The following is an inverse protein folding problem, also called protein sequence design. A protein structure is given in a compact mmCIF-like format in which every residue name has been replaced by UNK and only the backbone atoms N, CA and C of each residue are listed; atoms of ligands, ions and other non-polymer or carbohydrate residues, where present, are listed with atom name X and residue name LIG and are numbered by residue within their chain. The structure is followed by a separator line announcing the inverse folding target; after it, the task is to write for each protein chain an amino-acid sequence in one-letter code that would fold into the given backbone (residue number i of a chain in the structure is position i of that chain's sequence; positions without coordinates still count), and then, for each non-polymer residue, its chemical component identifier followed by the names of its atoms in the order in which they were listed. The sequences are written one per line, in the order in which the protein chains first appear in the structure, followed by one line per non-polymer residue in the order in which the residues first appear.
data_IF_961490931226
#
_entry.id   IF_961490931226
#
_cell.length_a   1.000
_cell.length_b   1.000
_cell.length_c   1.000
_cell.angle_alpha   90.00
_cell.angle_beta   90.00
_cell.angle_gamma   90.00
#
_symmetry.space_group_name_H-M   'P 1'
#
loop_
_entity.id
_entity.type
_entity.pdbx_description
1 polymer ?
#
# COMPACT_ATOMS: atom_id res chain seq x y z
N UNK A 1 -0.20 -5.36 -12.36
CA UNK A 1 -0.76 -4.57 -11.59
C UNK A 1 0.61 -4.31 -10.42
N UNK A 2 0.87 -3.06 -9.72
CA UNK A 2 1.66 -3.06 -8.73
C UNK A 2 1.02 -2.47 -7.73
N UNK A 3 1.11 -3.46 -6.28
CA UNK A 3 0.54 -2.55 -5.15
C UNK A 3 1.55 -2.08 -3.95
N UNK A 4 1.39 -1.72 -3.19
CA UNK A 4 1.78 -1.14 -1.84
C UNK A 4 1.14 -1.79 -0.69
N UNK A 5 2.00 -2.36 0.71
CA UNK A 5 1.29 -2.46 1.69
C UNK A 5 1.12 -0.92 2.51
N UNK A 6 0.08 -0.15 2.73
CA UNK A 6 -0.59 0.92 3.24
C UNK A 6 0.45 1.52 4.35
N UNK A 7 0.24 0.32 5.42
CA UNK A 7 1.33 0.70 6.56
C UNK A 7 1.82 -0.66 7.11
N UNK A 8 3.36 -0.83 6.45
CA UNK A 8 4.02 -1.90 6.44
C UNK A 8 4.61 -2.45 8.41
N UNK A 9 4.41 -3.20 8.49
CA UNK A 9 4.53 -3.91 10.08
C UNK A 9 3.29 -3.49 11.01
N UNK A 10 1.86 -2.93 10.62
CA UNK A 10 0.65 -2.61 10.66
C UNK A 10 -0.12 -3.79 10.78
N UNK A 11 -0.43 -4.50 9.70
CA UNK A 11 -1.08 -5.42 9.57
C UNK A 11 -1.71 -6.08 10.68
N UNK A 12 -3.46 -6.76 11.27
CA UNK A 12 -3.43 -7.00 11.58
C UNK A 12 -3.59 -8.83 11.76
N UNK A 13 -2.21 -9.71 12.00
CA UNK A 13 -2.51 -11.04 11.47
C UNK A 13 -3.43 -11.61 12.82
N UNK A 14 -3.82 -11.15 13.86
CA UNK A 14 -4.59 -11.98 14.58
C UNK A 14 -5.86 -12.16 14.45
N UNK A 15 -6.39 -11.42 12.76
CA UNK A 15 -7.67 -11.30 12.70
C UNK A 15 -7.91 -11.19 10.89
N UNK A 16 -7.51 -12.11 10.27
CA UNK A 16 -6.71 -12.54 9.42
C UNK A 16 -8.18 -12.73 8.15
N UNK A 17 -8.25 -11.65 6.89
CA UNK A 17 -9.37 -12.55 5.38
C UNK A 17 -9.73 -13.61 6.25
N UNK A 18 -11.38 -14.09 5.84
CA UNK A 18 -11.58 -15.02 6.16
C UNK A 18 -11.67 -15.67 8.02
N UNK A 19 -11.27 -15.33 8.73
CA UNK A 19 -11.43 -15.24 10.24
C UNK A 19 -13.37 -16.01 10.82
N UNK A 20 -12.89 -16.85 11.38
CA UNK A 20 -14.05 -17.22 11.96
C UNK A 20 -13.95 -17.07 13.34
N UNK A 21 -13.20 -16.87 14.42
CA UNK A 21 -13.13 -17.41 15.68
C UNK A 21 -13.46 -16.50 16.27
N UNK A 22 -14.17 -16.82 17.27
CA UNK A 22 -15.52 -16.12 18.01
C UNK A 22 -14.77 -14.88 18.72
N UNK A 23 -15.29 -13.54 18.81
CA UNK A 23 -16.82 -13.25 18.89
C UNK A 23 -17.18 -12.94 17.37
N UNK A 24 -16.58 -13.23 16.26
CA UNK A 24 -17.18 -12.75 15.15
C UNK A 24 -18.41 -14.13 14.97
N UNK A 25 -19.65 -13.45 14.18
CA UNK A 25 -20.68 -14.23 14.10
C UNK A 25 -20.89 -14.49 12.38
N UNK A 26 -19.75 -14.02 11.64
CA UNK A 26 -19.75 -14.40 10.00
C UNK A 26 -17.77 -13.84 10.11
N UNK A 27 -17.60 -14.50 8.48
CA UNK A 27 -16.18 -14.72 8.34
C UNK A 27 -15.75 -12.91 8.49
N UNK A 28 -14.72 -12.85 8.67
CA UNK A 28 -13.83 -11.35 8.26
C UNK A 28 -13.63 -11.17 6.57
N UNK A 29 -14.29 -9.86 6.01
CA UNK A 29 -14.55 -9.95 4.68
C UNK A 29 -13.61 -9.11 4.26
N UNK A 30 -12.61 -9.06 5.12
CA UNK A 30 -11.10 -7.88 4.50
C UNK A 30 -9.98 -8.49 5.46
N UNK A 31 -9.09 -7.48 5.28
CA UNK A 31 -7.51 -7.66 6.23
C UNK A 31 -7.86 -6.09 6.95
N UNK A 32 -7.13 -5.53 8.38
CA UNK A 32 -7.31 -4.58 8.70
C UNK A 32 -5.74 -4.41 9.29
N UNK A 33 -5.04 -2.78 9.06
CA UNK A 33 -3.82 -2.12 9.44
C UNK A 33 -4.50 -2.01 11.29
N UNK A 34 -3.91 -1.91 12.26
CA UNK A 34 -4.20 -1.12 13.16
C UNK A 34 -3.07 -0.11 13.54
N UNK A 35 -4.00 1.12 13.15
CA UNK A 35 -2.77 2.26 12.87
C UNK A 35 -3.96 3.48 13.41
N UNK A 36 -3.38 4.84 13.96
CA UNK A 36 -4.02 5.80 14.52
C UNK A 36 -4.94 6.45 13.57
N UNK A 37 -6.13 7.02 14.17
CA UNK A 37 -6.79 7.91 13.50
C UNK A 37 -6.26 9.21 13.21
N UNK A 38 -6.74 9.40 11.59
CA UNK A 38 -6.16 10.73 11.62
C UNK A 38 -4.94 10.36 10.56
N UNK A 39 -4.12 9.20 10.54
CA UNK A 39 -3.67 8.96 10.02
C UNK A 39 -3.54 8.89 8.10
N UNK A 40 -2.82 9.25 7.29
CA UNK A 40 -3.36 9.42 5.82
C UNK A 40 -3.57 8.18 5.19
N UNK A 41 -4.55 7.77 4.80
CA UNK A 41 -4.71 6.37 4.46
C UNK A 41 -4.07 6.07 2.86
N UNK A 42 -2.91 6.13 2.17
CA UNK A 42 -2.27 5.97 0.72
C UNK A 42 -3.51 4.83 -0.21
N UNK A 43 -3.56 5.65 -1.31
CA UNK A 43 -3.86 4.41 -2.34
C UNK A 43 -2.91 2.83 -2.42
N UNK A 44 -3.82 1.86 -2.06
CA UNK A 44 -2.98 0.24 -2.76
C UNK A 44 -2.43 0.40 -3.62
N UNK A 45 -3.28 0.95 -4.95
CA UNK A 45 -2.81 1.18 -6.55
C UNK A 45 -3.37 2.21 -7.36
N UNK A 46 -2.81 2.26 -8.63
CA UNK A 46 -3.77 2.94 -9.50
C UNK A 46 -4.71 2.43 -9.70
N UNK A 47 -5.47 3.78 -10.04
CA UNK A 47 -6.91 3.24 -10.80
C UNK A 47 -7.87 4.34 -10.58
N UNK A 48 -9.39 4.11 -10.96
CA UNK A 48 -10.28 4.81 -10.63
C UNK A 48 -10.73 4.74 -9.60
N UNK A 49 -11.47 5.98 -9.18
CA UNK A 49 -12.45 6.24 -8.20
C UNK A 49 -14.12 5.69 -8.57
N UNK A 50 -14.52 4.38 -7.65
CA UNK A 50 -15.53 4.47 -8.55
C UNK A 50 -16.74 4.09 -7.32
N UNK A 51 -16.63 4.73 -6.48
CA UNK A 51 -17.44 5.64 -5.44
C UNK A 51 -17.01 5.63 -3.95
N UNK A 52 -17.53 6.61 -3.78
CA UNK A 52 -17.38 6.82 -2.02
C UNK A 52 -18.63 7.15 -0.79
N UNK A 53 -18.90 7.14 -0.10
CA UNK A 53 -20.38 7.24 0.66
C UNK A 53 -19.89 7.04 1.76
N UNK A 54 -21.20 7.36 2.67
CA UNK A 54 -21.26 7.01 3.95
C UNK A 54 -21.98 5.28 3.99
N UNK A 55 -22.10 4.42 4.86
CA UNK A 55 -22.72 3.47 5.20
C UNK A 55 -22.55 3.06 6.76
N UNK A 56 -23.97 2.74 7.43
CA UNK A 56 -24.17 2.88 8.75
C UNK A 56 -23.14 1.72 9.61
N UNK A 57 -22.54 0.82 8.75
CA UNK A 57 -22.09 -0.34 9.42
C UNK A 57 -20.49 0.28 9.18
N UNK A 58 -19.79 0.45 8.25
CA UNK A 58 -19.19 0.56 7.52
C UNK A 58 -18.28 1.87 7.49
N UNK A 59 -18.98 2.98 8.21
CA UNK A 59 -18.53 4.28 8.55
C UNK A 59 -18.67 5.06 6.49
N UNK A 60 -17.69 6.21 6.62
CA UNK A 60 -17.11 6.91 5.43
C UNK A 60 -16.26 5.45 4.81
N UNK A 61 -16.42 5.43 3.40
CA UNK A 61 -16.14 4.48 2.34
C UNK A 61 -15.85 5.07 1.26
N UNK A 62 -14.39 4.54 0.69
CA UNK A 62 -14.14 4.84 -0.68
C UNK A 62 -13.26 3.32 -1.32
N UNK A 63 -14.22 2.98 -2.68
CA UNK A 63 -13.86 2.08 -3.56
C UNK A 63 -13.37 2.56 -4.99
N UNK A 64 -11.84 2.07 -4.99
CA UNK A 64 -11.46 2.14 -6.30
C UNK A 64 -11.15 0.80 -7.27
N UNK A 65 -11.23 1.65 -8.64
CA UNK A 65 -11.09 0.23 -9.71
C UNK A 65 -9.53 0.69 -10.04
N UNK A 66 -9.12 -0.77 -10.29
CA UNK A 66 -7.22 -1.29 -10.29
C UNK A 66 -7.67 -0.84 -11.98
N UNK A 67 -6.28 0.00 -12.24
CA UNK A 67 -6.42 -0.29 -13.42
C UNK A 67 -5.90 -1.23 -14.59
N UNK A 68 -5.22 -2.20 -14.06
CA UNK A 68 -4.11 -3.33 -14.37
C UNK A 68 -5.11 -4.56 -14.12
N UNK A 69 -6.79 -4.59 -13.53
CA UNK A 69 -7.23 -5.54 -13.25
C UNK A 69 -8.75 -5.85 -13.34
N UNK A 70 -9.67 -6.50 -13.28
CA UNK A 70 -11.06 -6.84 -12.87
C UNK A 70 -11.80 -6.39 -11.57
N UNK A 71 -10.30 -6.44 -10.28
CA UNK A 71 -10.81 -5.52 -9.15
C UNK A 71 -10.93 -4.48 -8.55
N UNK A 72 -11.70 -4.14 -7.59
CA UNK A 72 -12.32 -3.16 -6.86
C UNK A 72 -11.16 -3.37 -5.66
N UNK A 73 -10.59 -2.26 -4.46
CA UNK A 73 -10.66 -2.50 -3.32
C UNK A 73 -11.15 -1.02 -2.71
N UNK A 74 -11.49 -1.61 -1.18
CA UNK A 74 -12.36 -0.69 -0.95
C UNK A 74 -11.50 -0.20 1.07
N UNK A 75 -11.49 1.27 1.02
CA UNK A 75 -11.22 1.17 2.40
C UNK A 75 -12.80 1.88 3.12
N UNK A 76 -12.84 1.22 4.47
CA UNK A 76 -13.79 1.67 5.27
C UNK A 76 -13.28 2.00 6.79
N UNK A 77 -14.13 2.50 7.28
CA UNK A 77 -14.22 3.29 8.39
C UNK A 77 -13.37 4.81 8.60
N UNK A 78 -13.25 5.05 7.34
CA UNK A 78 -12.85 6.90 7.49
C UNK A 78 -13.27 7.33 7.86
N UNK A 79 -12.29 8.62 8.94
CA UNK A 79 -12.54 9.49 9.59
C UNK A 79 -13.58 10.37 9.04
N UNK A 80 -13.70 10.52 7.93
CA UNK A 80 -14.73 11.92 6.81
C UNK A 80 -14.31 10.58 6.03
N UNK A 81 -15.22 12.13 5.01
CA UNK A 81 -15.60 11.60 3.51
C UNK A 81 -14.10 11.94 3.08
N UNK A 82 -13.83 10.44 1.81
CA UNK A 82 -12.81 10.42 1.06
C UNK A 82 -12.25 11.69 0.64
N UNK A 83 -11.53 11.69 0.26
CA UNK A 83 -10.76 13.41 -0.73
C UNK A 83 -11.12 12.85 -2.40
N UNK A 84 -10.81 12.44 -2.90
CA UNK A 84 -10.61 12.30 -4.23
C UNK A 84 -12.05 11.98 -4.42
N UNK A 85 -12.41 12.80 -5.66
CA UNK A 85 -14.21 12.59 -6.18
C UNK A 85 -13.80 11.41 -7.14
N UNK A 86 -15.68 10.97 -7.21
CA UNK A 86 -15.52 9.59 -8.08
C UNK A 86 -15.30 10.05 -9.59
N UNK A 87 -14.88 9.25 -10.46
CA UNK A 87 -14.55 9.12 -11.68
C UNK A 87 -12.83 9.97 -11.91
N UNK A 88 -12.29 10.38 -10.51
CA UNK A 88 -10.86 10.73 -10.46
C UNK A 88 -10.53 9.27 -10.50
N UNK A 89 -8.93 9.95 -11.28
CA UNK A 89 -7.87 8.72 -11.28
C UNK A 89 -7.08 9.71 -10.07
N UNK A 90 -6.35 8.36 -9.62
CA UNK A 90 -5.49 8.19 -8.30
C UNK A 90 -4.43 7.32 -8.38
N UNK A 91 -3.06 7.85 -8.37
CA UNK A 91 -1.97 7.35 -8.34
C UNK A 91 -1.66 6.36 -6.87
N UNK A 92 -1.23 5.48 -7.28
CA UNK A 92 -0.71 4.14 -6.03
C UNK A 92 -0.10 5.19 -4.64
N UNK A 93 -0.24 5.40 -4.10
CA UNK A 93 0.28 6.16 -2.74
C UNK A 93 -0.63 7.28 -2.73
N UNK A 94 -1.12 7.98 -3.05
CA UNK A 94 -2.30 9.07 -2.95
C UNK A 94 -2.95 8.74 -2.14
N UNK A 95 -3.42 10.30 -1.32
CA UNK A 95 -4.18 10.38 -0.08
C UNK A 95 -5.44 10.12 -0.60
N UNK A 96 -6.14 8.87 -0.28
CA UNK A 96 -7.12 8.51 -0.35
C UNK A 96 -8.49 9.46 0.94
N UNK A 97 -8.01 9.36 1.71
CA UNK A 97 -8.88 9.56 3.27
C UNK A 97 -7.63 9.48 4.59
N UNK A 98 -8.26 9.71 5.99
CA UNK A 98 -7.84 9.81 6.60
C UNK A 98 -8.54 8.23 7.67
N UNK A 99 -7.81 7.46 8.44
CA UNK A 99 -8.29 6.31 9.17
C UNK A 99 -8.88 6.18 9.65
N UNK A 100 -10.17 6.02 10.67
CA UNK A 100 -10.50 6.40 11.37
C UNK A 100 -11.63 4.90 12.46
N UNK A 101 -12.66 5.29 12.54
CA UNK A 101 -13.09 4.24 13.36
C UNK A 101 -15.18 4.92 13.36
N UNK A 102 -15.00 5.37 12.22
CA UNK A 102 -16.66 5.28 11.73
C UNK A 102 -17.65 4.42 11.22
N UNK A 103 -18.79 4.40 11.59
CA UNK A 103 -19.96 3.12 11.40
C UNK A 103 -19.27 1.85 12.84
N UNK A 104 -20.83 1.32 12.84
CA UNK A 104 -21.23 0.66 13.79
C UNK A 104 -20.15 -0.74 14.03
N UNK A 105 -19.57 -1.13 12.95
CA UNK A 105 -18.60 -2.23 13.11
C UNK A 105 -17.37 -2.59 13.55
N UNK A 106 -16.42 -1.11 13.51
CA UNK A 106 -15.25 -0.40 14.01
C UNK A 106 -15.14 -0.49 15.39
N UNK A 107 -14.27 -1.36 16.01
CA UNK A 107 -14.01 -1.30 17.54
C UNK A 107 -13.40 -0.37 18.15
N UNK A 108 -12.42 0.31 17.48
CA UNK A 108 -11.23 1.05 17.27
C UNK A 108 -10.69 1.87 16.27
N UNK A 109 -9.83 2.61 16.05
CA UNK A 109 -9.29 2.86 14.92
C UNK A 109 -8.65 2.26 14.03
N UNK A 110 -8.66 1.63 13.16
CA UNK A 110 -7.57 0.78 11.82
C UNK A 110 -8.03 0.90 10.69
N UNK A 111 -7.54 0.78 9.74
CA UNK A 111 -8.07 0.73 7.74
C UNK A 111 -8.33 -0.62 7.65
N UNK A 112 -9.43 -0.90 7.45
CA UNK A 112 -10.03 -2.19 7.26
C UNK A 112 -10.08 -2.05 5.75
N UNK A 113 -9.60 -2.82 5.02
CA UNK A 113 -9.46 -3.10 3.27
C UNK A 113 -10.30 -4.35 2.74
N UNK A 114 -11.14 -4.23 1.90
CA UNK A 114 -11.42 -5.19 0.73
C UNK A 114 -11.10 -5.23 -0.37
N UNK A 115 -11.55 -5.90 -0.83
CA UNK A 115 -10.85 -6.73 -2.07
C UNK A 115 -12.15 -7.52 -2.90
N UNK A 116 -12.63 -7.58 -4.29
CA UNK A 116 -13.54 -7.96 -4.80
C UNK A 116 -13.74 -7.77 -6.24
N UNK A 117 -14.33 -8.29 -7.07
CA UNK A 117 -14.45 -8.28 -8.86
C UNK A 117 -15.57 -6.97 -8.66
N UNK A 118 -16.06 -6.53 -7.83
CA UNK A 118 -17.31 -5.62 -7.89
C UNK A 118 -16.92 -4.26 -6.86
N UNK A 119 -17.74 -2.89 -7.75
CA UNK A 119 -17.71 -1.63 -6.81
C UNK A 119 -18.57 -1.60 -5.67
N UNK A 120 -19.27 -3.09 -4.92
CA UNK A 120 -19.74 -3.12 -3.98
C UNK A 120 -18.92 -3.67 -3.03
N UNK A 121 -17.53 -3.38 -3.00
CA UNK A 121 -16.28 -4.29 -2.29
C UNK A 121 -16.61 -3.14 -0.89
N UNK A 122 -17.09 -2.27 -0.60
CA UNK A 122 -17.05 -1.46 0.41
C UNK A 122 -18.29 -1.71 1.28
N UNK A 123 -19.13 -3.20 0.89
CA UNK A 123 -19.77 -3.88 1.53
C UNK A 123 -19.82 -5.54 1.83
N UNK A 124 -18.61 -5.73 1.27
CA UNK A 124 -17.86 -7.10 1.10
C UNK A 124 -18.95 -7.43 -0.05
N UNK A 125 -19.39 -7.27 -0.88
CA UNK A 125 -20.24 -8.03 -1.92
C UNK A 125 -19.30 -8.22 -3.25
N UNK A 126 -19.63 -9.38 -4.08
CA UNK A 126 -18.54 -9.38 -5.66
C UNK A 126 -17.52 -11.17 -4.79
N UNK A 127 -16.93 -11.56 -5.63
CA UNK A 127 -16.34 -12.57 -5.38
C UNK A 127 -14.85 -11.78 -4.67
N UNK A 128 -15.01 -12.20 -3.55
CA UNK A 128 -14.35 -11.81 -2.64
C UNK A 128 -12.42 -12.03 -2.56
N UNK A 129 -11.37 -11.39 -2.44
CA UNK A 129 -10.13 -11.78 -2.63
C UNK A 129 -9.50 -11.22 -0.95
N UNK A 130 -8.43 -12.06 -0.77
CA UNK A 130 -7.66 -12.08 0.97
C UNK A 130 -7.01 -10.66 -0.17
N UNK A 131 -7.10 -9.51 0.57
CA UNK A 131 -6.25 -8.14 0.11
C UNK A 131 -5.17 -8.29 0.82
N UNK A 132 -4.80 -9.20 1.85
CA UNK A 132 -3.10 -9.10 2.23
C UNK A 132 -2.54 -9.91 1.09
N UNK A 133 -2.87 -11.27 1.26
CA UNK A 133 -2.02 -12.09 0.08
C UNK A 133 -1.96 -11.28 -1.50
N UNK A 134 -3.24 -10.44 -2.04
CA UNK A 134 -3.08 -9.93 -2.88
C UNK A 134 -2.11 -8.67 -3.07
N UNK A 135 -1.82 -7.65 -2.02
CA UNK A 135 -0.78 -6.57 -1.54
C UNK A 135 0.77 -7.61 -1.86
N UNK A 136 0.97 -8.74 -0.72
CA UNK A 136 1.94 -9.37 -1.18
C UNK A 136 2.46 -10.05 -2.37
N UNK A 137 1.61 -10.65 -3.17
CA UNK A 137 1.62 -11.45 -4.59
C UNK A 137 2.07 -10.10 -5.64
N UNK A 138 1.89 -8.68 -5.26
CA UNK A 138 2.11 -7.52 -5.96
C UNK A 138 2.54 -6.45 -5.25
N UNK A 139 3.46 -6.33 -4.67
CA UNK A 139 4.38 -5.78 -3.98
C UNK A 139 5.64 -5.34 -4.97
N UNK A 140 5.70 -6.49 -5.69
CA UNK A 140 6.73 -6.69 -6.80
C UNK A 140 6.61 -6.74 -7.90
N UNK A 141 7.09 -5.89 -9.06
CA UNK A 141 6.56 -6.15 -10.58
C UNK A 141 6.30 -7.56 -11.12
N UNK A 142 5.78 -8.06 -11.93
CA UNK A 142 5.65 -9.23 -12.41
C UNK A 142 6.93 -9.85 -12.80
N UNK A 143 8.05 -9.62 -13.23
CA UNK A 143 9.48 -9.89 -13.28
C UNK A 143 9.68 -10.06 -11.84
N UNK A 144 9.81 -10.23 -10.80
CA UNK A 144 10.53 -10.43 -9.67
C UNK A 144 11.32 -9.84 -9.30
N UNK A 145 11.26 -8.21 -10.22
CA UNK A 145 12.27 -7.16 -9.93
C UNK A 145 12.18 -6.65 -8.04
N UNK A 146 12.92 -6.60 -7.15
CA UNK A 146 12.71 -5.98 -6.20
C UNK A 146 13.33 -4.60 -6.76
N UNK A 147 12.23 -3.63 -5.65
CA UNK A 147 12.27 -2.40 -6.42
C UNK A 147 13.82 -0.96 -5.96
N UNK A 148 14.73 -2.32 -5.25
CA UNK A 148 15.77 -1.41 -5.17
C UNK A 148 16.90 -1.54 -5.96
N UNK A 149 17.56 -0.31 -6.21
CA UNK A 149 18.59 -0.51 -7.13
C UNK A 149 19.68 -0.06 -6.00
N UNK A 150 21.05 -0.95 -6.65
CA UNK A 150 22.06 -0.83 -6.07
C UNK A 150 23.33 0.00 -6.81
N UNK A 151 23.40 1.60 -6.18
CA UNK A 151 23.96 2.56 -6.72
C UNK A 151 25.80 2.49 -5.85
N UNK A 152 26.64 3.15 -6.84
CA UNK A 152 27.69 2.98 -6.64
C UNK A 152 28.63 4.04 -7.13
N UNK A 153 29.70 4.77 -6.31
CA UNK A 153 30.51 5.78 -6.88
C UNK A 153 31.75 5.74 -5.92
N UNK A 154 32.74 6.42 -7.05
CA UNK A 154 34.14 6.40 -5.99
C UNK A 154 34.64 6.90 -5.13
N UNK A 155 33.77 7.88 -4.27
CA UNK A 155 34.06 8.38 -2.93
C UNK A 155 32.56 7.88 -1.96
N UNK A 156 31.25 7.89 -2.79
CA UNK A 156 30.48 7.60 -1.48
C UNK A 156 30.23 6.09 -1.22
N UNK A 157 30.93 5.12 -2.11
CA UNK A 157 31.05 3.64 -2.15
C UNK A 157 29.41 3.36 -3.03
N UNK A 158 29.04 2.40 -1.87
CA UNK A 158 27.93 1.24 -2.84
C UNK A 158 26.92 2.00 -1.50
N UNK A 159 25.63 1.97 -2.18
CA UNK A 159 24.15 2.10 -1.59
C UNK A 159 22.99 1.16 -1.92
N UNK A 160 22.19 0.58 -1.36
CA UNK A 160 21.12 0.02 -1.77
C UNK A 160 20.04 1.33 -1.62
N UNK A 161 19.15 1.63 -3.08
CA UNK A 161 17.98 2.97 -3.27
C UNK A 161 17.12 2.00 -3.52
N UNK A 162 15.36 2.38 -3.13
CA UNK A 162 14.24 1.93 -3.64
C UNK A 162 13.00 3.27 -2.99
N UNK A 163 12.15 3.18 -3.51
CA UNK A 163 11.02 4.41 -3.18
C UNK A 163 10.86 4.56 -1.94
N UNK A 164 11.45 5.70 -1.29
CA UNK A 164 11.25 5.84 0.52
C UNK A 164 12.55 5.40 1.02
N UNK A 165 13.23 4.39 0.31
CA UNK A 165 14.22 3.98 0.65
C UNK A 165 15.81 4.37 0.70
N UNK A 166 16.85 4.07 1.28
CA UNK A 166 18.17 4.50 1.22
C UNK A 166 18.64 3.89 2.27
N UNK A 167 20.11 2.53 1.73
CA UNK A 167 21.00 1.59 2.83
C UNK A 167 22.32 2.23 2.37
N UNK A 168 23.42 2.53 3.04
CA UNK A 168 24.92 2.55 2.70
C UNK A 168 25.15 1.09 2.93
N UNK A 169 25.52 0.60 1.73
CA UNK A 169 26.16 -1.19 2.64
C UNK A 169 28.01 -0.47 2.56
N UNK A 170 28.42 -1.20 3.64
CA UNK A 170 29.55 -1.10 4.53
C UNK A 170 30.36 -1.92 4.34
N UNK A 171 29.74 -3.32 4.12
CA UNK A 171 30.82 -4.53 4.20
C UNK A 171 30.37 -5.48 2.93
N UNK A 172 31.36 -6.14 2.79
CA UNK A 172 31.56 -7.00 1.76
C UNK A 172 30.34 -8.30 1.94
N UNK A 173 29.94 -8.62 3.03
CA UNK A 173 29.01 -9.42 3.14
C UNK A 173 27.70 -8.84 3.14
N UNK A 174 27.23 -7.50 3.41
CA UNK A 174 26.12 -6.57 3.21
C UNK A 174 26.12 -6.48 1.73
N UNK A 175 26.67 -6.21 0.52
CA UNK A 175 27.03 -6.51 -0.61
C UNK A 175 26.62 -7.30 -1.14
N UNK A 176 27.10 -8.97 -0.33
CA UNK A 176 26.53 -10.05 -1.59
C UNK A 176 25.36 -10.35 -0.89
N UNK A 177 24.60 -10.05 -0.02
CA UNK A 177 23.50 -10.25 0.90
C UNK A 177 22.35 -9.30 -0.12
N UNK A 178 22.96 -8.62 -0.74
CA UNK A 178 22.19 -7.53 -1.64
C UNK A 178 22.02 -7.82 -3.17
N UNK A 179 22.50 -8.72 -3.15
CA UNK A 179 22.50 -9.11 -5.07
C UNK A 179 21.06 -9.69 -5.21
N UNK A 180 20.21 -10.72 -4.19
CA UNK A 180 19.15 -11.44 -4.73
C UNK A 180 17.80 -10.30 -4.44
N UNK A 181 18.06 -9.41 -3.74
CA UNK A 181 17.32 -8.21 -3.41
C UNK A 181 17.43 -6.66 -4.47
N UNK A 182 18.51 -6.76 -5.57
CA UNK A 182 18.62 -5.96 -6.52
C UNK A 182 18.26 -5.98 -8.05
N UNK A 183 17.41 -4.81 -8.37
CA UNK A 183 16.77 -5.25 -9.87
C UNK A 183 17.80 -4.66 -10.81
N UNK A 184 18.39 -3.74 -10.31
CA UNK A 184 19.52 -2.80 -11.55
C UNK A 184 21.13 -2.77 -10.73
N UNK A 185 21.92 -2.50 -11.03
CA UNK A 185 23.04 -1.91 -10.39
C UNK A 185 23.33 -0.55 -11.59
N UNK A 186 24.03 0.52 -10.77
CA UNK A 186 24.24 1.74 -11.60
C UNK A 186 25.54 1.86 -11.02
N UNK A 187 26.63 2.38 -11.83
CA UNK A 187 28.08 3.04 -11.40
C UNK A 187 27.87 4.50 -11.89
N UNK A 188 27.89 5.54 -11.10
CA UNK A 188 28.44 6.49 -11.56
C UNK A 188 29.37 7.31 -10.81
N UNK A 189 29.18 8.98 -10.95
CA UNK A 189 29.68 9.60 -10.08
C UNK A 189 29.36 9.99 -9.02
N UNK A 190 29.90 10.98 -8.07
CA UNK A 190 29.41 11.38 -6.71
C UNK A 190 27.80 12.29 -6.78
N UNK A 191 27.98 12.81 -7.87
CA UNK A 191 26.51 13.80 -8.16
C UNK A 191 25.62 12.89 -8.35
N UNK A 192 26.01 12.33 -9.55
CA UNK A 192 24.56 10.82 -9.82
C UNK A 192 24.54 10.42 -8.38
N UNK A 193 25.23 9.76 -7.63
CA UNK A 193 24.90 9.22 -6.72
C UNK A 193 23.92 9.78 -5.35
N UNK A 194 24.89 11.08 -5.43
CA UNK A 194 23.58 12.23 -4.45
C UNK A 194 22.38 12.40 -5.04
N UNK A 195 22.47 12.58 -6.73
CA UNK A 195 20.86 12.44 -7.01
C UNK A 195 19.90 11.47 -7.01
N UNK A 196 19.85 10.12 -7.28
CA UNK A 196 19.85 8.83 -7.56
C UNK A 196 19.21 8.89 -5.75
N UNK A 197 20.15 9.26 -5.36
CA UNK A 197 19.67 9.17 -3.23
C UNK A 197 18.88 10.06 -3.13
N UNK A 198 18.54 11.36 -3.93
CA UNK A 198 17.66 12.18 -3.41
C UNK A 198 16.27 11.83 -4.17
N UNK A 199 16.39 11.11 -5.51
CA UNK A 199 15.09 10.75 -5.97
C UNK A 199 14.24 9.74 -5.13
N UNK A 200 15.21 8.40 -4.61
CA UNK A 200 14.92 7.10 -4.08
C UNK A 200 13.69 8.07 -2.94
N UNK A 201 14.55 9.19 -2.15
CA UNK A 201 13.90 9.75 -0.94
C UNK A 201 12.99 10.46 -1.07
N UNK A 202 13.10 11.48 -2.12
CA UNK A 202 11.62 12.14 -2.48
C UNK A 202 10.58 11.81 -3.08
N UNK A 203 10.81 10.10 -3.47
CA UNK A 203 9.29 9.52 -4.29
C UNK A 203 8.45 9.41 -3.48
N UNK A 204 8.29 10.10 -2.28
CA UNK A 204 7.23 10.33 -1.21
C UNK A 204 6.71 11.70 -1.11
N UNK A 205 6.75 12.45 -1.77
CA UNK A 205 6.81 13.73 -1.94
C UNK A 205 7.02 14.69 -2.92
N UNK A 206 7.08 14.20 -4.51
CA UNK A 206 6.95 15.08 -5.59
C UNK A 206 5.83 15.11 -5.97
N UNK A 207 5.03 16.22 -5.24
CA UNK A 207 3.94 17.10 -5.75
C UNK A 207 4.38 18.30 -7.20
N UNK A 208 3.72 18.09 -8.43
CA UNK A 208 3.65 18.85 -8.87
C UNK A 208 2.14 19.41 -9.28
#
# INVERSE_FOLDING_TARGET
MLLIDPFPGAYDASDPYGNTAKPRTYAHTGSDWIVSAGTDAPALGAGVVANKQWHAGNGYTITVKLDDSDLYYAYLHLQGPALPAVGAHVARGDVLGKVGATGTNARGAHLHVTVSDAPTAYVGLGNRRDPWQLIQDHLFNTEGETMFIRIQSPKRGIALIGPGYYRHLQTDEEVEQSAPLVAKHLTGNDRQFDLWRSMALDGAGAKS
#
